data_IF_757791704147
#
_entry.id   IF_757791704147
#
_cell.length_a   1.000
_cell.length_b   1.000
_cell.length_c   1.000
_cell.angle_alpha   90.00
_cell.angle_beta   90.00
_cell.angle_gamma   90.00
#
_symmetry.space_group_name_H-M   'P 1'
#
loop_
_entity.id
_entity.type
_entity.pdbx_description
1 polymer ?
#
# COMPACT_ATOMS: atom_id res chain seq x y z
N UNK A 1 4.43 2.54 16.26
CA UNK A 1 3.48 1.53 16.06
C UNK A 1 2.59 3.21 15.72
N UNK A 2 2.18 3.53 14.29
CA UNK A 2 1.17 4.12 14.17
C UNK A 2 -0.10 3.71 13.44
N UNK A 3 -1.29 4.54 14.23
CA UNK A 3 -2.49 3.87 13.20
C UNK A 3 -3.09 5.44 13.39
N UNK A 4 -3.93 5.03 12.18
CA UNK A 4 -4.93 6.48 11.47
C UNK A 4 -6.34 5.93 11.26
N UNK A 5 -7.38 6.61 11.53
CA UNK A 5 -8.64 5.78 11.65
C UNK A 5 -9.33 7.33 10.40
N UNK A 6 -9.68 6.62 9.61
CA UNK A 6 -10.40 7.68 8.45
C UNK A 6 -12.06 7.38 8.27
N UNK A 7 -12.73 8.13 8.89
CA UNK A 7 -14.32 8.58 8.57
C UNK A 7 -14.79 9.48 7.83
N UNK A 8 -13.79 10.51 7.52
CA UNK A 8 -13.93 11.69 6.72
C UNK A 8 -13.34 11.29 5.61
N UNK A 9 -14.04 11.45 4.23
CA UNK A 9 -13.58 11.88 2.91
C UNK A 9 -12.78 12.74 2.69
N UNK A 10 -12.38 14.01 3.63
CA UNK A 10 -11.69 15.10 3.73
C UNK A 10 -10.35 14.81 4.07
N UNK A 11 -10.00 13.41 4.76
CA UNK A 11 -8.90 13.03 5.56
C UNK A 11 -8.19 12.06 4.60
N UNK A 12 -9.09 11.76 3.18
CA UNK A 12 -8.27 10.52 2.41
C UNK A 12 -6.74 10.79 1.83
N UNK A 13 -6.76 12.60 1.62
CA UNK A 13 -5.43 12.95 2.07
C UNK A 13 -4.27 12.39 2.53
N UNK A 14 -4.74 12.19 3.99
CA UNK A 14 -3.50 12.03 4.79
C UNK A 14 -3.36 10.42 5.18
N UNK A 15 -4.26 9.90 4.11
CA UNK A 15 -4.16 8.31 3.83
C UNK A 15 -3.33 7.92 2.67
N UNK A 16 -3.77 8.42 1.63
CA UNK A 16 -2.75 8.59 0.71
C UNK A 16 -1.01 8.80 0.92
N UNK A 17 -0.85 9.81 1.16
CA UNK A 17 0.22 10.38 2.00
C UNK A 17 1.06 9.14 3.02
N UNK A 18 0.56 8.46 3.46
CA UNK A 18 1.11 7.30 4.07
C UNK A 18 1.03 6.09 3.07
N UNK A 19 0.72 5.83 2.17
CA UNK A 19 0.35 4.87 1.50
C UNK A 19 0.68 4.88 -0.04
N UNK A 20 1.15 5.63 -0.59
CA UNK A 20 1.65 6.27 -1.56
C UNK A 20 2.94 5.28 -2.11
N UNK A 21 2.99 5.13 -3.11
CA UNK A 21 4.22 3.96 -3.64
C UNK A 21 4.68 2.64 -2.99
N UNK A 22 3.06 2.30 -1.65
CA UNK A 22 3.99 1.57 -0.76
C UNK A 22 3.33 -0.01 -1.64
N UNK A 23 4.04 -1.41 -1.33
CA UNK A 23 3.41 -2.85 -1.91
C UNK A 23 2.58 -3.12 -1.62
N UNK A 24 1.90 -3.93 -2.02
CA UNK A 24 0.87 -4.80 -1.94
C UNK A 24 0.67 -6.01 -2.68
N UNK A 25 0.25 -7.53 -2.45
CA UNK A 25 0.21 -8.30 -3.20
C UNK A 25 -1.49 -8.44 -3.17
N UNK A 26 -2.05 -8.84 -4.59
CA UNK A 26 -3.08 -8.76 -5.07
C UNK A 26 -3.74 -10.31 -4.02
N UNK A 27 -3.01 -11.33 -4.10
CA UNK A 27 -3.10 -12.33 -3.62
C UNK A 27 -3.45 -12.49 -2.10
N UNK A 28 -3.20 -11.85 -1.46
CA UNK A 28 -2.94 -11.40 -0.06
C UNK A 28 -4.12 -10.58 0.71
N UNK A 29 -5.15 -9.72 -0.25
CA UNK A 29 -6.45 -9.61 -0.10
C UNK A 29 -7.33 -10.10 0.44
N UNK A 30 -7.81 -10.04 1.39
CA UNK A 30 -8.98 -10.46 2.27
C UNK A 30 -9.97 -9.69 2.08
N UNK A 31 -11.53 -10.42 1.50
CA UNK A 31 -12.49 -9.75 1.54
C UNK A 31 -13.34 -10.85 1.93
N UNK A 32 -13.93 -10.71 3.74
CA UNK A 32 -14.85 -11.05 4.48
C UNK A 32 -16.31 -10.42 4.05
N UNK A 33 -16.80 -11.13 3.19
CA UNK A 33 -17.94 -10.89 2.26
C UNK A 33 -19.26 -10.25 3.63
N UNK A 34 -19.21 -11.45 4.30
CA UNK A 34 -20.32 -11.67 5.50
C UNK A 34 -20.04 -10.64 6.67
N UNK A 35 -18.86 -9.91 7.11
CA UNK A 35 -18.35 -9.03 8.42
C UNK A 35 -18.54 -8.15 7.24
N UNK A 36 -18.76 -7.91 6.27
CA UNK A 36 -18.48 -6.19 5.43
C UNK A 36 -17.12 -5.90 5.55
N UNK A 37 -16.22 -6.41 5.47
CA UNK A 37 -14.73 -6.06 5.58
C UNK A 37 -13.60 -6.22 4.67
N UNK A 38 -12.64 -5.11 3.87
CA UNK A 38 -11.89 -5.83 3.44
C UNK A 38 -10.38 -5.57 3.73
N UNK A 39 -9.76 -6.68 3.59
CA UNK A 39 -8.08 -6.28 4.71
C UNK A 39 -7.27 -6.35 3.53
N UNK A 40 -6.46 -5.54 3.35
CA UNK A 40 -5.34 -4.94 2.36
C UNK A 40 -3.96 -5.70 3.59
N UNK A 41 -3.15 -6.36 3.45
CA UNK A 41 -2.13 -6.29 3.59
C UNK A 41 -0.65 -5.91 3.08
N UNK A 42 -0.33 -4.60 3.47
CA UNK A 42 1.11 -4.21 2.96
C UNK A 42 2.29 -3.75 3.34
N UNK A 43 3.42 -3.39 2.98
CA UNK A 43 4.61 -3.02 2.91
C UNK A 43 4.98 -1.44 2.84
N UNK A 44 5.62 -1.36 3.85
CA UNK A 44 6.08 0.33 3.70
C UNK A 44 7.77 0.19 3.52
N UNK A 45 7.96 0.62 2.16
CA UNK A 45 9.29 0.19 2.07
C UNK A 45 10.00 1.36 1.81
N UNK A 46 9.00 3.03 1.42
CA UNK A 46 9.56 4.11 1.25
C UNK A 46 9.79 4.75 2.12
N UNK A 47 8.85 4.83 3.05
CA UNK A 47 8.60 5.73 4.82
C UNK A 47 9.79 5.11 5.72
N UNK A 48 10.92 4.85 5.39
CA UNK A 48 12.04 4.97 6.66
C UNK A 48 11.94 5.64 7.69
N UNK A 49 12.07 5.27 8.76
CA UNK A 49 12.14 6.28 9.58
C UNK A 49 13.87 6.08 9.98
N UNK A 50 14.65 5.67 9.10
CA UNK A 50 15.85 4.99 9.32
C UNK A 50 16.58 5.30 8.17
N UNK A 51 17.59 6.16 7.87
CA UNK A 51 18.50 5.56 6.55
C UNK A 51 18.78 4.60 6.10
N UNK A 52 18.81 4.06 4.82
CA UNK A 52 19.11 2.72 4.22
C UNK A 52 20.29 2.53 4.68
N UNK A 53 20.71 1.25 4.66
CA UNK A 53 22.01 0.81 5.44
C UNK A 53 22.61 0.40 4.06
N UNK A 54 23.44 1.22 3.47
CA UNK A 54 24.10 0.97 2.48
C UNK A 54 24.72 -0.47 2.39
N UNK A 55 25.04 -1.61 1.46
CA UNK A 55 25.67 -2.99 1.60
C UNK A 55 26.54 -3.03 0.73
N UNK A 56 26.07 -2.24 -0.67
CA UNK A 56 27.05 -2.40 -1.85
C UNK A 56 27.12 -1.08 -2.76
N UNK A 57 28.21 -0.51 -3.24
CA UNK A 57 28.70 0.57 -3.57
C UNK A 57 29.25 0.17 -4.82
N UNK A 58 29.25 0.68 -5.89
CA UNK A 58 29.73 0.86 -7.49
C UNK A 58 30.01 2.32 -7.73
N UNK A 59 30.62 2.51 -8.84
CA UNK A 59 30.82 4.13 -9.10
C UNK A 59 29.55 4.73 -9.94
N UNK A 60 28.66 3.54 -10.27
CA UNK A 60 27.59 4.68 -11.04
C UNK A 60 26.21 4.01 -9.92
N UNK A 61 26.22 3.53 -8.93
CA UNK A 61 24.99 3.26 -8.11
C UNK A 61 25.64 2.51 -6.97
N UNK A 62 24.80 2.43 -5.72
CA UNK A 62 24.66 1.29 -4.66
C UNK A 62 23.54 1.21 -4.09
N UNK A 63 23.91 -0.17 -3.50
CA UNK A 63 22.48 -0.48 -2.97
C UNK A 63 21.91 -0.38 -1.31
N UNK A 64 20.99 0.01 -0.92
CA UNK A 64 20.94 0.27 0.56
C UNK A 64 19.87 -1.25 0.48
N UNK A 65 19.79 -1.41 2.04
CA UNK A 65 19.22 -2.40 2.64
C UNK A 65 18.30 -1.34 4.06
N UNK A 66 17.09 -1.60 4.02
CA UNK A 66 16.01 -1.16 4.99
C UNK A 66 15.30 -2.27 5.62
N UNK A 67 14.28 -1.91 6.33
CA UNK A 67 13.49 -2.57 7.16
C UNK A 67 12.46 -2.24 6.74
N UNK A 68 11.46 -3.91 6.05
CA UNK A 68 10.29 -3.70 5.92
C UNK A 68 9.11 -3.32 6.51
N UNK A 69 8.56 -2.40 7.09
CA UNK A 69 7.77 -2.13 8.06
C UNK A 69 6.31 -2.78 7.03
N UNK A 70 5.85 -3.78 8.12
CA UNK A 70 4.29 -4.46 8.05
C UNK A 70 2.62 -3.81 8.10
N UNK A 71 2.62 -3.47 7.24
CA UNK A 71 1.08 -2.49 7.69
C UNK A 71 -0.12 -3.07 7.58
N UNK A 72 -1.23 -2.74 7.55
CA UNK A 72 -2.42 -3.05 7.30
C UNK A 72 -3.71 -2.16 6.75
N UNK A 73 -3.80 -2.12 5.69
CA UNK A 73 -5.07 -1.08 5.39
C UNK A 73 -6.58 -2.16 6.00
N UNK A 74 -7.55 -1.59 6.68
CA UNK A 74 -8.76 -2.61 7.06
C UNK A 74 -10.44 -1.43 6.19
N UNK A 75 -10.66 -1.53 5.67
CA UNK A 75 -11.92 -0.79 4.80
C UNK A 75 -13.12 -1.99 5.62
N UNK A 76 -14.09 -1.20 6.82
CA UNK A 76 -15.52 -1.47 7.34
C UNK A 76 -16.37 -1.17 6.15
N UNK A 77 -17.37 -2.29 6.45
CA UNK A 77 -19.11 -1.46 5.64
C UNK A 77 -18.59 -1.62 4.07
N UNK A 78 -18.06 -2.69 3.85
CA UNK A 78 -17.91 -2.90 2.21
C UNK A 78 -19.04 -3.93 2.39
N UNK A 79 -20.08 -3.46 1.06
CA UNK A 79 -20.98 -4.14 0.39
C UNK A 79 -20.81 -4.94 -0.92
N UNK A 80 -19.76 -4.20 -1.75
CA UNK A 80 -19.38 -4.71 -3.24
C UNK A 80 -17.64 -4.40 -2.99
N UNK A 81 -16.76 -5.33 -3.54
CA UNK A 81 -15.81 -5.54 -3.68
C UNK A 81 -15.06 -5.87 -4.95
N UNK A 82 -14.71 -5.04 -5.99
CA UNK A 82 -14.40 -5.35 -7.39
C UNK A 82 -12.75 -5.19 -7.69
N UNK A 83 -12.25 -6.11 -8.14
CA UNK A 83 -10.63 -5.96 -8.40
C UNK A 83 -10.67 -5.80 -10.44
N UNK A 84 -10.47 -4.76 -11.11
CA UNK A 84 -10.10 -4.58 -11.86
C UNK A 84 -8.83 -4.14 -12.27
N UNK A 85 -8.09 -5.15 -12.34
CA UNK A 85 -6.42 -6.00 -12.66
C UNK A 85 -6.46 -6.51 -14.57
N UNK A 86 -5.56 -5.34 -15.14
CA UNK A 86 -5.39 -5.45 -16.70
C UNK A 86 -4.19 -6.16 -16.74
N UNK A 87 -3.41 -5.91 -15.97
CA UNK A 87 -1.98 -6.02 -16.28
C UNK A 87 -1.30 -7.88 -15.51
N UNK A 88 -2.18 -8.03 -14.51
CA UNK A 88 -2.02 -9.47 -14.34
C UNK A 88 -0.77 -9.79 -13.95
N UNK A 89 -0.16 -8.83 -13.08
CA UNK A 89 0.98 -9.05 -12.25
C UNK A 89 1.67 -9.49 -10.92
N UNK A 90 -0.25 -9.20 -10.33
CA UNK A 90 -0.38 -9.55 -8.95
C UNK A 90 0.38 -9.05 -7.53
N UNK A 91 1.32 -7.87 -7.92
CA UNK A 91 2.22 -7.09 -7.29
C UNK A 91 1.73 -5.71 -7.52
N UNK A 92 1.32 -4.71 -6.36
CA UNK A 92 0.86 -3.49 -7.32
C UNK A 92 1.99 -2.40 -6.14
N UNK A 93 1.32 -1.36 -6.21
CA UNK A 93 1.35 0.36 -5.30
C UNK A 93 0.69 0.39 -5.43
N UNK A 94 0.20 1.33 -4.38
CA UNK A 94 -0.65 2.84 -4.34
C UNK A 94 -0.45 3.45 -4.44
N UNK A 95 -1.18 4.55 -5.59
CA UNK A 95 -1.46 5.54 -6.49
C UNK A 95 -2.25 6.81 -5.72
N UNK A 96 -3.37 6.10 -5.44
CA UNK A 96 -4.63 7.35 -5.01
C UNK A 96 -5.51 7.15 -4.62
N UNK A 97 -6.10 7.19 -3.67
CA UNK A 97 -7.37 7.11 -3.25
C UNK A 97 -8.49 8.07 -3.40
N UNK A 98 -9.64 7.71 -3.89
CA UNK A 98 -10.51 9.19 -4.17
C UNK A 98 -12.14 8.01 -3.45
N UNK A 99 -12.59 9.24 -3.29
CA UNK A 99 -13.80 8.74 -2.54
C UNK A 99 -15.23 9.79 -3.33
N UNK A 100 -15.63 8.59 -4.18
CA UNK A 100 -17.15 9.61 -5.08
C UNK A 100 -18.73 9.42 -4.05
N UNK A 101 -18.60 10.52 -3.09
CA UNK A 101 -19.62 10.78 -1.90
C UNK A 101 -21.50 9.77 -2.63
N UNK A 102 -21.56 10.61 -4.10
CA UNK A 102 -22.92 10.06 -4.97
C UNK A 102 -23.27 8.88 -4.97
N UNK A 103 -22.44 7.74 -4.82
CA UNK A 103 -22.32 6.49 -5.06
C UNK A 103 -21.72 5.49 -4.08
N UNK A 104 -21.04 6.51 -2.84
CA UNK A 104 -19.92 5.82 -1.86
C UNK A 104 -19.32 5.18 -2.35
N UNK A 105 -18.93 4.85 -3.52
CA UNK A 105 -17.77 4.33 -3.91
C UNK A 105 -15.87 4.66 -4.00
N UNK A 106 -15.62 3.76 -2.93
CA UNK A 106 -13.85 3.84 -2.80
C UNK A 106 -12.90 3.62 -3.95
N UNK A 107 -12.09 4.45 -4.37
CA UNK A 107 -11.08 3.44 -5.63
C UNK A 107 -10.21 4.04 -4.74
N UNK A 108 -9.26 2.72 -5.08
CA UNK A 108 -7.62 2.63 -4.69
C UNK A 108 -6.77 2.54 -6.42
N UNK A 109 -6.59 3.50 -6.55
CA UNK A 109 -5.63 3.73 -8.30
C UNK A 109 -4.28 3.11 -7.44
N UNK A 110 -4.31 1.90 -8.58
CA UNK A 110 -3.00 1.60 -8.18
C UNK A 110 -1.95 1.52 -9.71
N UNK A 111 -0.49 1.30 -9.37
CA UNK A 111 0.37 1.34 -11.01
C UNK A 111 -0.09 0.21 -11.96
N UNK A 112 0.38 0.54 -12.88
CA UNK A 112 0.00 -0.54 -13.95
C UNK A 112 -1.56 -0.99 -14.07
N UNK A 113 -2.13 -0.64 -14.28
CA UNK A 113 -3.95 -0.02 -15.07
C UNK A 113 -4.29 -1.59 -13.66
N UNK A 114 -4.50 -1.31 -12.73
CA UNK A 114 -4.94 -1.78 -11.19
C UNK A 114 -5.81 -1.14 -10.78
N UNK A 115 -7.16 -1.69 -10.24
CA UNK A 115 -8.09 -0.91 -9.16
C UNK A 115 -8.46 -1.52 -8.37
N UNK A 116 -8.78 -1.18 -7.39
CA UNK A 116 -9.69 -1.83 -6.00
C UNK A 116 -10.89 -0.76 -6.00
N UNK A 117 -12.14 -1.70 -6.64
CA UNK A 117 -13.00 -0.70 -6.48
C UNK A 117 -14.21 -1.43 -4.94
N UNK A 118 -14.27 -0.54 -4.19
CA UNK A 118 -15.66 -0.88 -3.27
C UNK A 118 -16.73 0.12 -2.67
N UNK A 119 -17.77 -0.29 -2.75
CA UNK A 119 -18.79 0.02 -2.56
C UNK A 119 -19.00 0.35 -1.00
N UNK A 120 -19.38 1.09 -0.42
CA UNK A 120 -19.15 0.82 1.07
C UNK A 120 -20.36 1.80 1.58
N UNK A 121 -20.68 0.83 2.58
CA UNK A 121 -21.94 1.82 3.29
C UNK A 121 -21.89 3.42 3.68
N UNK A 122 -20.39 3.33 4.22
CA UNK A 122 -20.11 4.83 4.90
C UNK A 122 -18.61 4.79 4.98
N UNK A 123 -18.12 5.75 4.80
CA UNK A 123 -16.32 5.66 4.83
C UNK A 123 -15.65 5.49 6.29
N UNK A 124 -15.60 4.20 6.31
CA UNK A 124 -14.28 3.60 7.43
C UNK A 124 -13.46 2.81 7.50
N UNK A 125 -11.93 3.27 6.98
CA UNK A 125 -10.57 3.15 7.02
C UNK A 125 -10.22 3.02 8.27
N UNK A 126 -9.51 2.26 8.17
CA UNK A 126 -8.03 1.87 9.24
C UNK A 126 -7.13 1.64 8.63
N UNK A 127 -5.76 2.25 8.98
CA UNK A 127 -4.59 2.34 8.72
C UNK A 127 -3.64 1.40 10.37
N UNK A 128 -3.03 0.74 9.80
CA UNK A 128 -1.73 0.45 11.21
C UNK A 128 -0.31 -0.43 11.04
N UNK A 129 0.64 0.44 11.84
CA UNK A 129 1.51 -0.12 11.50
C UNK A 129 1.54 -1.62 12.76
N UNK A 130 2.40 -2.97 11.37
CA UNK A 130 2.16 -3.36 12.70
C UNK A 130 3.38 -4.36 13.11
N UNK A 131 4.38 -4.54 11.94
CA UNK A 131 6.08 -5.18 12.86
C UNK A 131 6.95 -4.74 11.59
N UNK A 132 8.32 -4.33 12.10
CA UNK A 132 9.22 -4.88 11.22
C UNK A 132 9.78 -5.80 10.81
N UNK A 133 9.74 -6.59 9.51
CA UNK A 133 9.84 -7.87 9.11
C UNK A 133 10.29 -8.12 8.16
N UNK A 134 11.53 -8.94 7.96
CA UNK A 134 11.94 -8.80 6.26
C UNK A 134 12.87 -7.26 6.02
N UNK A 135 13.23 -7.71 5.06
CA UNK A 135 14.33 -6.66 4.34
C UNK A 135 14.19 -6.25 2.82
N UNK A 136 13.81 -5.37 2.38
CA UNK A 136 14.12 -4.53 1.38
C UNK A 136 15.22 -4.16 0.69
N UNK A 137 15.54 -4.32 -0.55
CA UNK A 137 16.94 -3.97 -1.64
C UNK A 137 16.14 -2.63 -2.14
N UNK A 138 17.32 -1.64 -2.15
CA UNK A 138 16.63 -0.53 -2.85
C UNK A 138 17.89 -0.05 -3.49
N UNK A 139 17.81 0.10 -4.66
CA UNK A 139 19.33 -0.05 -5.51
C UNK A 139 19.19 2.13 -6.64
N UNK A 140 20.14 2.54 -5.66
CA UNK A 140 19.83 4.28 -6.30
C UNK A 140 20.95 4.17 -7.12
N UNK A 141 20.26 5.24 -7.84
CA UNK A 141 21.35 5.59 -9.57
C UNK A 141 21.57 7.18 -9.72
N UNK A 142 22.30 7.68 -10.27
CA UNK A 142 22.09 9.31 -9.95
C UNK A 142 20.82 10.38 -10.53
N UNK A 143 19.91 9.66 -10.88
CA UNK A 143 18.68 9.98 -11.63
C UNK A 143 17.31 9.20 -10.93
N UNK A 144 17.43 8.90 -9.91
CA UNK A 144 16.58 7.38 -9.67
C UNK A 144 16.85 6.55 -8.77
N UNK A 145 16.05 6.01 -8.80
CA UNK A 145 16.03 4.26 -7.70
C UNK A 145 15.26 3.21 -8.59
N UNK A 146 15.63 2.44 -8.32
CA UNK A 146 14.65 1.32 -8.30
C UNK A 146 14.78 0.16 -7.18
N UNK A 147 13.54 -0.32 -6.97
CA UNK A 147 13.66 -1.25 -5.86
C UNK A 147 13.03 -2.99 -6.46
N UNK A 148 13.62 -3.51 -5.62
CA UNK A 148 12.71 -4.94 -5.87
C UNK A 148 11.91 -5.16 -4.45
N UNK A 149 10.52 -5.25 -5.19
CA UNK A 149 8.93 -5.18 -4.36
C UNK A 149 9.16 -6.95 -3.61
N UNK A 150 10.00 -7.31 -3.98
CA UNK A 150 10.51 -8.66 -2.83
C UNK A 150 11.47 -8.40 -1.56
N UNK A 151 10.41 -8.71 -0.08
CA UNK A 151 11.28 -9.10 0.63
C UNK A 151 11.70 -10.20 1.07
N UNK A 152 13.14 -10.49 1.81
CA UNK A 152 13.67 -11.33 2.03
C UNK A 152 13.71 -11.10 3.64
N UNK A 153 14.03 -12.43 4.62
CA UNK A 153 14.39 -12.93 5.70
C UNK A 153 15.96 -12.75 5.83
#
# INVERSE_FOLDING_TARGET
>A
MQKLDIVDPLKLDSLNDVIHDEYFKLEDIIYDKEGGVVEIPFRRIFHYHQPPRIIQRRWFWKVGEVDALRCLLRISHVQQYEVADQSRIGTYSFDAVEHASDSNLLIFTCCQDCELRLTVSHLAIEYREIEYRGKARITYYPFGDSNDARIYE
#
